data_IF_599145487930
#
_entry.id   IF_599145487930
#
_cell.length_a   1.000
_cell.length_b   1.000
_cell.length_c   1.000
_cell.angle_alpha   90.00
_cell.angle_beta   90.00
_cell.angle_gamma   90.00
#
_symmetry.space_group_name_H-M   'P 1'
#
loop_
_entity.id
_entity.type
_entity.pdbx_description
1 polymer ?
#
# COMPACT_ATOMS: atom_id res chain seq x y z
N UNK A 1 -37.20 83.12 -12.36
CA UNK A 1 -36.01 82.61 -11.50
C UNK A 1 -36.06 81.51 -12.16
N UNK A 2 -35.55 80.35 -13.19
CA UNK A 2 -36.26 79.12 -13.46
C UNK A 2 -35.16 78.06 -13.44
N UNK A 3 -35.09 77.03 -12.58
CA UNK A 3 -33.84 76.15 -12.27
C UNK A 3 -34.18 75.08 -13.25
N UNK A 4 -33.12 74.79 -14.48
CA UNK A 4 -33.56 73.78 -15.37
C UNK A 4 -32.91 72.32 -14.69
N UNK A 5 -33.24 71.41 -14.55
CA UNK A 5 -32.69 70.19 -14.37
C UNK A 5 -32.51 69.27 -15.27
N UNK A 6 -31.29 68.85 -15.06
CA UNK A 6 -30.63 68.06 -16.16
C UNK A 6 -31.00 66.56 -16.10
N UNK A 7 -31.59 65.80 -16.89
CA UNK A 7 -31.88 64.38 -16.50
C UNK A 7 -30.04 63.56 -16.55
N UNK A 8 -30.46 62.81 -15.32
CA UNK A 8 -29.05 61.69 -14.67
C UNK A 8 -29.15 60.51 -15.89
N UNK A 9 -28.16 60.36 -17.03
CA UNK A 9 -28.24 59.00 -17.60
C UNK A 9 -27.50 58.29 -16.64
N UNK A 10 -28.40 56.81 -17.25
CA UNK A 10 -28.24 55.79 -16.08
C UNK A 10 -26.84 55.47 -16.89
N UNK A 11 -25.88 54.95 -16.08
CA UNK A 11 -25.27 53.91 -16.79
C UNK A 11 -25.09 52.57 -16.36
N UNK A 12 -25.17 51.88 -17.12
CA UNK A 12 -25.72 50.67 -16.93
C UNK A 12 -24.06 50.06 -16.84
N UNK A 13 -24.03 49.68 -15.61
CA UNK A 13 -22.96 48.63 -15.37
C UNK A 13 -23.04 47.41 -15.41
N UNK A 14 -22.45 46.97 -16.93
CA UNK A 14 -22.63 45.54 -17.04
C UNK A 14 -21.28 45.02 -16.21
N UNK A 15 -21.62 44.49 -15.28
CA UNK A 15 -20.87 43.36 -14.72
C UNK A 15 -20.88 41.52 -14.78
N UNK A 16 -19.10 41.91 -15.93
CA UNK A 16 -19.34 40.32 -16.46
C UNK A 16 -18.69 39.56 -14.87
N UNK A 17 -19.52 38.15 -14.87
CA UNK A 17 -19.22 37.48 -13.99
C UNK A 17 -18.53 36.74 -14.62
N UNK A 18 -17.34 36.54 -14.61
CA UNK A 18 -16.31 35.24 -14.93
C UNK A 18 -16.42 34.39 -14.24
N UNK A 19 -17.19 33.44 -14.73
CA UNK A 19 -17.29 32.24 -13.24
C UNK A 19 -15.75 31.44 -13.84
N UNK A 20 -14.97 31.40 -12.95
CA UNK A 20 -14.17 30.07 -13.21
C UNK A 20 -14.65 29.23 -12.98
N UNK A 21 -14.89 28.07 -13.63
CA UNK A 21 -15.35 26.79 -13.39
C UNK A 21 -14.26 25.77 -13.15
N UNK A 22 -13.70 25.80 -11.97
CA UNK A 22 -12.70 24.46 -11.74
C UNK A 22 -13.53 23.39 -12.04
N UNK A 23 -12.84 22.76 -13.03
CA UNK A 23 -13.12 21.42 -13.12
C UNK A 23 -12.37 20.64 -12.48
N UNK A 24 -12.29 20.35 -11.07
CA UNK A 24 -11.47 19.14 -10.59
C UNK A 24 -11.41 17.92 -11.37
N UNK A 25 -10.82 17.67 -12.33
CA UNK A 25 -10.74 16.74 -13.19
C UNK A 25 -9.91 15.77 -12.44
N UNK A 26 -10.67 14.35 -11.91
CA UNK A 26 -10.84 13.13 -11.42
C UNK A 26 -10.12 12.53 -12.23
N UNK A 27 -8.77 12.55 -12.75
CA UNK A 27 -7.81 11.69 -13.43
C UNK A 27 -8.06 10.13 -12.44
N UNK A 28 -8.93 9.47 -12.97
CA UNK A 28 -8.73 8.32 -12.21
C UNK A 28 -7.95 7.69 -12.96
N UNK A 29 -6.99 7.39 -12.17
CA UNK A 29 -5.54 6.63 -12.45
C UNK A 29 -6.27 5.10 -12.82
N UNK A 30 -6.81 5.11 -13.90
CA UNK A 30 -6.58 3.80 -14.64
C UNK A 30 -5.49 2.51 -14.15
N UNK A 31 -5.85 1.77 -13.70
CA UNK A 31 -4.90 0.48 -13.23
C UNK A 31 -4.46 0.16 -14.32
N UNK A 32 -3.14 0.64 -14.87
CA UNK A 32 -2.72 -0.46 -16.05
C UNK A 32 -2.79 -1.77 -15.88
N UNK A 33 -3.64 -2.53 -16.05
CA UNK A 33 -3.77 -3.83 -16.13
C UNK A 33 -2.85 -4.01 -17.67
N UNK A 34 -1.88 -4.78 -17.65
CA UNK A 34 -1.36 -4.98 -19.28
C UNK A 34 -2.01 -5.64 -20.41
N UNK A 35 -1.79 -5.19 -21.10
CA UNK A 35 -2.50 -5.01 -22.27
C UNK A 35 -1.95 -7.05 -23.19
N UNK A 36 -2.20 -7.75 -23.37
CA UNK A 36 -1.82 -9.29 -24.15
C UNK A 36 -0.56 -8.63 -24.37
N UNK A 37 0.42 -9.01 -24.93
CA UNK A 37 1.10 -8.56 -25.77
C UNK A 37 2.10 -7.42 -25.36
N UNK A 38 2.68 -7.23 -24.23
CA UNK A 38 3.06 -6.10 -23.89
C UNK A 38 4.32 -6.75 -23.30
N UNK A 39 4.12 -8.31 -22.74
CA UNK A 39 5.46 -9.16 -22.09
C UNK A 39 5.80 -8.58 -20.71
N UNK A 40 5.04 -7.67 -20.17
CA UNK A 40 4.66 -7.25 -18.75
C UNK A 40 3.56 -7.02 -17.67
N UNK A 41 3.46 -7.13 -16.17
CA UNK A 41 2.56 -6.08 -16.01
C UNK A 41 2.44 -5.63 -14.74
N UNK A 42 2.35 -4.28 -14.85
CA UNK A 42 2.21 -3.06 -14.09
C UNK A 42 1.43 -3.08 -12.88
N UNK A 43 1.95 -3.31 -11.56
CA UNK A 43 0.77 -2.81 -10.36
C UNK A 43 1.60 -1.53 -9.45
N UNK A 44 0.80 -1.00 -9.07
CA UNK A 44 0.95 -0.31 -8.14
C UNK A 44 0.29 -0.32 -6.51
N UNK A 45 1.60 0.08 -5.22
CA UNK A 45 1.07 -0.02 -3.99
C UNK A 45 -0.79 0.40 -3.92
N UNK A 46 -1.27 1.26 -4.17
CA UNK A 46 -2.29 2.10 -4.16
C UNK A 46 -3.56 0.63 -4.41
N UNK A 47 -2.85 0.10 -6.14
CA UNK A 47 -3.61 -0.63 -6.57
C UNK A 47 -4.15 -1.72 -5.56
N UNK A 48 -3.16 -2.79 -4.97
CA UNK A 48 -2.93 -3.98 -4.23
C UNK A 48 -3.38 -3.67 -2.90
N UNK A 49 -2.99 -2.68 -1.79
CA UNK A 49 -3.03 -2.12 -0.81
C UNK A 49 -4.39 -3.17 0.11
N UNK A 50 -4.18 -3.89 1.03
CA UNK A 50 -5.23 -4.46 2.08
C UNK A 50 -4.80 -4.28 3.17
N UNK A 51 -5.41 -2.77 3.63
CA UNK A 51 -4.95 -2.95 5.97
C UNK A 51 -6.11 -3.59 5.86
N UNK A 52 -5.65 -4.95 6.93
CA UNK A 52 -6.80 -5.27 8.34
C UNK A 52 -5.86 -6.44 9.63
N UNK A 53 -6.87 -7.42 9.85
CA UNK A 53 -6.10 -7.53 10.84
C UNK A 53 -4.88 -7.98 10.77
N UNK A 54 -3.46 -8.46 11.45
CA UNK A 54 -2.31 -9.06 11.16
C UNK A 54 -2.48 -10.49 10.85
N UNK A 55 -1.85 -11.22 9.61
CA UNK A 55 -2.06 -12.56 9.92
C UNK A 55 -1.66 -13.82 10.48
N UNK A 56 -2.12 -14.88 10.28
CA UNK A 56 -1.75 -16.33 11.23
C UNK A 56 -2.27 -15.62 12.86
N UNK A 57 -3.48 -15.21 12.85
CA UNK A 57 -3.98 -14.38 13.96
C UNK A 57 -3.05 -14.38 14.93
N UNK A 58 -2.07 -13.32 14.50
CA UNK A 58 -1.30 -12.45 15.18
C UNK A 58 -1.51 -11.05 15.82
N UNK A 59 -1.24 -10.65 16.46
CA UNK A 59 -1.97 -9.62 16.97
C UNK A 59 -1.55 -8.48 16.16
N UNK A 60 -2.42 -6.97 16.60
CA UNK A 60 -2.46 -5.72 15.61
C UNK A 60 -3.00 -5.37 14.17
N UNK A 61 -2.69 -4.47 13.79
CA UNK A 61 -3.29 -4.36 12.10
C UNK A 61 -1.54 -4.31 11.11
N UNK A 62 -2.10 -4.76 10.26
CA UNK A 62 -0.74 -4.75 9.06
C UNK A 62 -1.57 -4.73 7.88
N UNK A 63 -0.83 -3.83 6.91
CA UNK A 63 -1.01 -3.58 5.49
C UNK A 63 -0.39 -4.68 4.70
N UNK A 64 -0.81 -5.29 3.87
CA UNK A 64 -0.45 -6.47 2.91
C UNK A 64 -0.69 -5.70 1.21
N UNK A 65 0.29 -6.18 0.68
CA UNK A 65 0.38 -5.61 -0.88
C UNK A 65 0.40 -7.14 -1.45
N UNK A 66 -0.52 -7.62 -2.36
CA UNK A 66 -0.51 -9.08 -2.77
C UNK A 66 -0.12 -8.92 -4.46
N UNK A 67 1.32 -8.21 -4.88
CA UNK A 67 1.07 -8.04 -6.58
C UNK A 67 1.20 -9.71 -7.01
N UNK A 68 0.53 -9.14 -8.30
CA UNK A 68 0.05 -10.32 -9.37
C UNK A 68 -0.79 -11.21 -9.24
N UNK A 69 -1.42 -11.10 -8.01
CA UNK A 69 -2.14 -12.37 -7.76
C UNK A 69 -3.21 -12.48 -8.60
N UNK A 70 -3.53 -11.74 -9.31
CA UNK A 70 -4.81 -12.00 -10.68
C UNK A 70 -3.65 -12.93 -12.05
N UNK A 71 -2.49 -12.52 -12.07
CA UNK A 71 -1.65 -13.11 -13.43
C UNK A 71 -1.94 -14.37 -13.67
N UNK A 72 -2.07 -14.94 -14.90
CA UNK A 72 -2.56 -16.40 -14.94
C UNK A 72 -1.23 -16.94 -15.51
N UNK A 73 -1.10 -17.90 -14.78
CA UNK A 73 0.01 -18.90 -14.92
C UNK A 73 1.23 -18.78 -13.81
N UNK A 74 0.80 -17.35 -12.96
CA UNK A 74 2.20 -16.78 -12.24
C UNK A 74 2.02 -17.93 -10.94
N UNK A 75 3.16 -18.38 -10.98
CA UNK A 75 3.14 -19.65 -9.75
C UNK A 75 3.92 -19.32 -8.41
N UNK A 76 4.55 -17.96 -8.72
CA UNK A 76 5.04 -16.99 -6.89
C UNK A 76 4.33 -16.53 -6.32
N UNK A 77 3.96 -16.83 -5.35
CA UNK A 77 3.60 -15.29 -3.95
C UNK A 77 4.53 -14.30 -4.39
N UNK A 78 4.49 -12.81 -4.49
CA UNK A 78 5.60 -11.73 -4.41
C UNK A 78 4.33 -11.15 -3.62
N UNK A 79 4.59 -10.10 -2.09
CA UNK A 79 3.87 -9.53 -1.79
C UNK A 79 4.87 -8.43 -0.60
N UNK A 80 4.55 -7.37 -0.45
CA UNK A 80 5.08 -6.67 0.71
C UNK A 80 4.15 -6.72 1.75
N UNK A 81 4.76 -6.73 2.53
CA UNK A 81 3.60 -6.83 4.14
C UNK A 81 4.44 -5.20 5.12
N UNK A 82 3.25 -4.46 4.75
CA UNK A 82 4.06 -3.99 6.27
C UNK A 82 2.91 -4.06 7.83
N UNK A 83 4.17 -4.25 8.82
CA UNK A 83 3.85 -4.48 10.18
C UNK A 83 3.59 -3.46 10.79
N UNK A 84 2.52 -2.78 11.28
CA UNK A 84 2.30 -1.44 12.22
C UNK A 84 2.63 -1.89 13.64
N UNK A 85 3.23 -0.76 14.22
CA UNK A 85 3.90 -0.89 15.95
C UNK A 85 2.87 -1.48 16.78
N UNK A 86 3.46 -2.51 17.13
CA UNK A 86 2.82 -4.02 18.18
C UNK A 86 2.02 -4.81 17.24
N UNK A 87 2.29 -4.66 16.01
CA UNK A 87 1.83 -5.99 14.86
C UNK A 87 2.69 -7.17 15.03
N UNK A 88 2.31 -8.21 14.84
CA UNK A 88 2.99 -9.89 14.67
C UNK A 88 2.29 -10.33 13.33
N UNK A 89 3.20 -11.23 12.87
CA UNK A 89 2.67 -12.53 11.86
C UNK A 89 2.79 -13.35 12.73
N UNK A 90 1.69 -14.22 13.32
CA UNK A 90 1.45 -14.94 14.16
C UNK A 90 2.23 -16.05 14.00
N UNK A 91 2.23 -17.07 15.13
CA UNK A 91 2.91 -18.52 14.93
C UNK A 91 2.77 -19.38 14.06
N UNK A 92 3.15 -20.12 12.80
CA UNK A 92 2.67 -20.73 12.04
C UNK A 92 3.32 -21.56 11.61
N UNK A 93 3.03 -23.16 11.55
CA UNK A 93 4.05 -23.98 10.29
C UNK A 93 4.01 -23.37 9.00
N UNK A 94 5.65 -23.80 8.47
CA UNK A 94 6.02 -23.69 7.05
C UNK A 94 6.02 -24.61 6.21
N UNK A 95 5.09 -25.02 5.15
CA UNK A 95 4.96 -25.77 4.28
C UNK A 95 5.99 -25.59 2.92
N UNK A 96 6.16 -24.27 2.52
CA UNK A 96 6.83 -24.27 1.22
C UNK A 96 8.46 -23.42 2.18
N UNK A 97 9.34 -23.37 1.22
CA UNK A 97 10.75 -22.47 0.64
C UNK A 97 10.30 -21.03 0.72
N UNK A 98 10.07 -20.27 1.91
CA UNK A 98 9.38 -19.02 2.02
C UNK A 98 10.79 -17.46 2.56
N UNK A 99 11.05 -16.60 1.58
CA UNK A 99 11.72 -15.88 1.66
C UNK A 99 10.88 -15.16 2.51
N UNK A 100 11.48 -14.11 3.37
CA UNK A 100 11.25 -13.13 4.09
C UNK A 100 12.73 -11.84 3.72
N UNK A 101 12.36 -10.68 3.45
CA UNK A 101 13.61 -9.61 3.00
C UNK A 101 12.87 -8.59 3.79
N UNK A 102 13.56 -7.79 4.79
CA UNK A 102 13.54 -6.71 5.37
C UNK A 102 13.87 -5.44 4.57
N UNK A 103 12.72 -4.98 4.06
CA UNK A 103 12.74 -3.03 3.78
C UNK A 103 13.49 -2.42 4.42
N UNK A 104 12.71 -2.35 5.41
CA UNK A 104 12.72 -1.22 6.90
C UNK A 104 11.95 -1.71 8.17
N UNK A 105 12.86 -0.94 9.27
CA UNK A 105 11.98 -1.53 10.75
C UNK A 105 13.18 -2.25 10.97
N UNK A 106 12.54 -2.92 12.38
CA UNK A 106 13.29 -3.95 13.39
C UNK A 106 11.89 -5.07 13.62
N UNK A 107 12.53 -6.03 13.45
CA UNK A 107 11.26 -7.28 14.19
C UNK A 107 12.15 -8.27 15.44
N UNK A 108 11.76 -8.88 15.68
CA UNK A 108 11.82 -10.32 16.03
C UNK A 108 11.37 -11.01 15.41
N UNK A 109 12.12 -12.41 14.93
CA UNK A 109 11.67 -13.40 14.54
C UNK A 109 11.87 -14.60 15.25
N UNK A 110 10.73 -15.49 15.69
CA UNK A 110 10.38 -16.36 16.16
C UNK A 110 10.58 -17.18 15.54
N UNK A 111 11.54 -18.85 15.45
CA UNK A 111 11.98 -20.07 14.60
C UNK A 111 12.36 -21.51 15.63
N UNK A 112 11.20 -22.42 15.11
CA UNK A 112 10.99 -23.16 16.16
C UNK A 112 11.95 -22.92 17.44
N UNK A 113 10.76 -22.38 18.43
CA UNK A 113 11.17 -22.17 19.99
C UNK A 113 12.26 -21.34 20.37
N UNK A 114 13.23 -20.57 19.26
CA UNK A 114 14.27 -19.13 19.22
C UNK A 114 13.96 -17.88 18.62
N UNK A 115 14.42 -17.64 19.66
CA UNK A 115 14.31 -16.24 18.76
C UNK A 115 15.74 -15.20 18.44
N UNK A 116 15.48 -14.39 17.56
CA UNK A 116 16.54 -13.68 17.26
C UNK A 116 16.09 -12.06 16.26
N UNK A 117 17.03 -11.22 16.69
CA UNK A 117 16.66 -9.71 16.48
C UNK A 117 16.82 -10.04 14.44
N UNK A 118 15.59 -8.65 13.60
CA UNK A 118 15.73 -8.23 12.55
C UNK A 118 15.61 -7.12 12.06
N UNK A 119 16.45 -6.77 10.66
CA UNK A 119 16.83 -5.55 10.66
C UNK A 119 16.83 -5.63 8.95
N UNK A 120 16.66 -4.03 8.92
CA UNK A 120 16.24 -3.80 7.45
C UNK A 120 17.85 -4.16 6.58
N UNK A 121 17.84 -4.97 5.76
CA UNK A 121 18.58 -5.71 4.92
C UNK A 121 19.06 -7.00 5.32
N UNK A 122 18.18 -7.75 6.01
CA UNK A 122 18.39 -9.07 6.67
C UNK A 122 17.60 -9.80 5.91
N UNK A 123 17.73 -11.21 5.23
CA UNK A 123 16.88 -11.92 4.62
C UNK A 123 17.03 -13.03 5.13
N UNK A 124 15.80 -14.14 5.88
CA UNK A 124 15.37 -15.14 6.19
C UNK A 124 14.85 -16.18 5.40
N UNK A 125 15.10 -16.99 4.81
CA UNK A 125 14.81 -18.40 4.29
C UNK A 125 13.67 -19.31 5.33
N UNK A 126 12.14 -19.46 5.68
CA UNK A 126 12.01 -20.36 6.20
C UNK A 126 11.56 -21.45 5.37
N UNK A 127 12.25 -22.74 6.11
CA UNK A 127 11.70 -23.78 5.32
C UNK A 127 10.73 -24.75 5.56
N UNK A 128 10.02 -25.90 4.62
CA UNK A 128 9.24 -27.16 4.85
C UNK A 128 9.80 -27.95 6.40
N UNK A 129 8.27 -27.51 7.24
CA UNK A 129 8.44 -28.91 8.69
C UNK A 129 9.28 -27.35 9.87
N UNK A 130 9.52 -26.23 9.42
CA UNK A 130 9.95 -25.22 10.50
C UNK A 130 8.56 -24.67 10.82
N UNK A 131 8.42 -23.97 12.11
CA UNK A 131 7.56 -23.07 12.29
C UNK A 131 8.10 -21.52 12.82
N UNK A 132 7.05 -20.42 12.49
CA UNK A 132 7.97 -19.33 12.97
C UNK A 132 6.71 -17.99 12.83
N UNK A 133 7.03 -17.00 13.00
CA UNK A 133 6.56 -15.63 13.72
C UNK A 133 7.14 -14.74 13.17
N UNK A 134 6.86 -13.24 13.04
CA UNK A 134 8.01 -12.22 13.46
C UNK A 134 7.00 -10.98 13.75
N UNK A 135 7.56 -10.24 15.03
CA UNK A 135 6.86 -9.46 15.60
C UNK A 135 7.44 -8.11 15.33
N UNK A 136 7.31 -6.94 14.93
CA UNK A 136 7.14 -6.03 14.80
C UNK A 136 7.90 -5.34 16.26
N UNK A 137 9.07 -4.74 16.45
CA UNK A 137 9.57 -3.86 17.56
C UNK A 137 9.99 -3.03 17.91
N UNK A 138 9.77 -1.95 16.59
CA UNK A 138 10.49 -0.42 16.60
C UNK A 138 9.41 0.50 16.73
N UNK A 139 9.65 1.76 16.92
CA UNK A 139 8.52 2.99 16.81
C UNK A 139 7.91 2.72 15.28
N UNK A 140 8.76 2.36 14.12
CA UNK A 140 8.36 2.77 13.21
C UNK A 140 7.70 1.30 12.49
N UNK A 141 7.05 1.35 11.62
CA UNK A 141 6.47 -0.01 10.69
C UNK A 141 7.81 -1.09 10.00
N UNK A 142 7.48 -2.28 10.22
CA UNK A 142 8.31 -3.22 9.51
C UNK A 142 7.49 -3.67 8.48
N UNK A 143 8.46 -3.23 7.78
CA UNK A 143 8.16 -3.27 5.99
C UNK A 143 8.87 -4.89 5.66
N UNK A 144 8.52 -5.83 4.95
CA UNK A 144 8.55 -6.86 4.31
C UNK A 144 8.63 -7.28 2.72
N UNK A 145 9.65 -7.98 2.43
CA UNK A 145 9.43 -8.59 1.23
C UNK A 145 8.90 -9.66 1.27
N UNK A 146 7.84 -10.96 1.01
CA UNK A 146 7.53 -12.14 1.29
C UNK A 146 7.37 -12.64 -0.24
N UNK A 147 8.30 -13.63 -0.07
CA UNK A 147 8.09 -14.48 -1.42
C UNK A 147 8.12 -16.00 -1.30
N UNK A 148 7.47 -17.07 -2.01
CA UNK A 148 7.38 -18.09 -1.94
C UNK A 148 6.54 -18.80 -3.14
N UNK A 149 7.02 -20.27 -3.46
CA UNK A 149 6.10 -20.63 -4.51
C UNK A 149 4.36 -21.30 -4.09
N UNK A 150 3.76 -21.01 -5.25
CA UNK A 150 2.62 -21.38 -4.69
C UNK A 150 2.18 -23.13 -5.04
#
# INVERSE_FOLDING_TARGET
MTKRILPMKNALLAAVLVAFGVTAGWLAAKSQTARAGEGYILEHDADVAKTGPAPHSGPGRSTGYNFFEKAAGFKQVFRKRVLHPGAAIGYHPQKEDEVYYVLSGTGTMQMNGSEFPVKAGDAILTRPGSSHGLKQTGKDDLVLIISYEK
#
